data_IF_475492131773
#
_entry.id   IF_475492131773
#
_cell.length_a   1.000
_cell.length_b   1.000
_cell.length_c   1.000
_cell.angle_alpha   90.00
_cell.angle_beta   90.00
_cell.angle_gamma   90.00
#
_symmetry.space_group_name_H-M   'P 1'
#
loop_
_entity.id
_entity.type
_entity.pdbx_description
1 polymer ?
#
# COMPACT_ATOMS: atom_id res chain seq x y z
N UNK A 1 15.81 -29.08 21.47
CA UNK A 1 15.09 -28.69 20.48
C UNK A 1 15.18 -28.03 20.26
N UNK A 2 14.53 -27.22 19.76
CA UNK A 2 13.78 -26.94 19.70
C UNK A 2 14.13 -25.98 19.77
N UNK A 3 14.67 -24.92 20.64
CA UNK A 3 14.89 -24.15 20.87
C UNK A 3 15.15 -23.33 19.32
N UNK A 4 15.45 -23.78 18.66
CA UNK A 4 16.01 -23.11 17.07
C UNK A 4 14.68 -22.80 16.77
N UNK A 5 13.56 -23.38 17.55
CA UNK A 5 12.30 -23.39 16.42
C UNK A 5 11.68 -22.03 16.82
N UNK A 6 12.30 -21.74 17.82
CA UNK A 6 11.73 -20.14 18.73
C UNK A 6 12.40 -18.83 17.91
N UNK A 7 13.22 -19.06 17.03
CA UNK A 7 13.94 -17.94 16.88
C UNK A 7 12.75 -17.94 15.42
N UNK A 8 12.96 -19.01 14.36
CA UNK A 8 12.29 -18.64 13.09
C UNK A 8 10.71 -18.69 13.71
N UNK A 9 10.53 -18.92 14.38
CA UNK A 9 8.80 -18.26 14.87
C UNK A 9 8.65 -17.27 15.00
N UNK A 10 9.94 -16.18 15.73
CA UNK A 10 9.68 -15.29 15.55
C UNK A 10 9.46 -14.67 14.32
N UNK A 11 10.60 -14.58 13.32
CA UNK A 11 10.50 -14.16 12.22
C UNK A 11 9.34 -15.05 11.52
N UNK A 12 8.75 -15.84 12.02
CA UNK A 12 7.17 -16.41 10.83
C UNK A 12 5.93 -15.39 11.36
N UNK A 13 6.06 -14.79 12.58
CA UNK A 13 5.39 -13.83 13.00
C UNK A 13 5.28 -13.05 12.22
N UNK A 14 6.38 -12.53 11.72
CA UNK A 14 6.12 -11.13 10.28
C UNK A 14 6.39 -11.79 9.44
N UNK A 15 5.61 -13.24 8.86
CA UNK A 15 5.85 -13.74 7.85
C UNK A 15 4.77 -13.48 7.20
N UNK A 16 4.03 -14.03 5.89
CA UNK A 16 3.07 -13.30 5.63
C UNK A 16 1.84 -13.24 6.38
N UNK A 17 1.77 -11.91 5.59
CA UNK A 17 -0.02 -12.00 6.69
C UNK A 17 -1.14 -11.52 5.49
N UNK A 18 -0.13 -11.59 4.64
CA UNK A 18 -1.59 -11.60 4.03
C UNK A 18 -2.23 -12.91 3.86
N UNK A 19 -3.89 -12.38 3.31
CA UNK A 19 -4.39 -13.71 3.10
C UNK A 19 -4.59 -13.99 1.86
N UNK A 20 -4.96 -15.53 1.48
CA UNK A 20 -5.29 -16.18 0.04
C UNK A 20 -6.61 -15.21 0.12
N UNK A 21 -7.01 -14.65 -1.60
CA UNK A 21 -8.07 -14.48 -2.07
C UNK A 21 -7.99 -13.00 -3.32
N UNK A 22 -8.42 -12.37 -3.39
CA UNK A 22 -7.96 -11.26 -4.96
C UNK A 22 -7.49 -10.52 -4.55
N UNK A 23 -6.67 -9.91 -5.40
CA UNK A 23 -5.82 -8.61 -5.45
C UNK A 23 -5.64 -7.58 -6.24
N UNK A 24 -5.78 -6.43 -6.18
CA UNK A 24 -5.45 -5.73 -7.44
C UNK A 24 -4.10 -5.71 -7.70
N UNK A 25 -3.31 -6.11 -8.79
CA UNK A 25 -2.17 -5.64 -9.40
C UNK A 25 -1.87 -4.44 -9.74
N UNK A 26 -1.23 -3.74 -9.20
CA UNK A 26 -0.60 -2.81 -9.79
C UNK A 26 0.81 -2.28 -10.12
N UNK A 27 1.69 -1.37 -11.06
CA UNK A 27 2.78 -1.13 -11.28
C UNK A 27 3.31 -0.06 -10.65
N UNK A 28 4.59 -0.24 -10.26
CA UNK A 28 5.44 0.92 -9.53
C UNK A 28 6.79 0.83 -10.36
N UNK A 29 6.88 1.35 -11.04
CA UNK A 29 8.19 1.67 -12.12
C UNK A 29 8.39 0.20 -12.76
N UNK A 30 9.02 -0.79 -12.18
CA UNK A 30 9.16 -1.98 -13.43
C UNK A 30 8.53 -2.91 -12.63
N UNK A 31 8.22 -2.73 -11.45
CA UNK A 31 7.85 -4.03 -10.42
C UNK A 31 5.98 -3.83 -10.41
N UNK A 32 5.81 -5.15 -10.03
CA UNK A 32 4.57 -5.31 -9.70
C UNK A 32 3.95 -5.43 -8.55
N UNK A 33 3.10 -4.84 -8.18
CA UNK A 33 2.78 -5.37 -6.38
C UNK A 33 0.77 -5.27 -6.64
N UNK A 34 0.86 -5.94 -5.33
CA UNK A 34 -0.76 -6.19 -5.39
C UNK A 34 -1.74 -6.01 -4.07
N UNK A 35 -3.04 -5.18 -3.97
CA UNK A 35 -3.58 -4.43 -2.84
C UNK A 35 -4.60 -5.08 -3.10
N UNK A 36 -5.00 -6.03 -1.90
CA UNK A 36 -6.56 -6.69 -1.26
C UNK A 36 -7.54 -5.86 -1.93
N UNK A 37 -8.24 -6.89 -2.68
CA UNK A 37 -9.29 -6.17 -3.12
C UNK A 37 -10.27 -5.50 -2.41
N UNK A 38 -10.55 -6.06 -1.20
CA UNK A 38 -11.68 -5.64 -0.45
C UNK A 38 -11.29 -4.26 0.34
N UNK A 39 -9.97 -3.78 0.18
CA UNK A 39 -9.46 -2.57 0.70
C UNK A 39 -9.95 -1.52 -0.54
N UNK A 40 -9.81 -1.90 -1.63
CA UNK A 40 -9.86 -0.87 -3.32
C UNK A 40 -11.42 -0.50 -2.92
N UNK A 41 -11.64 0.46 -2.91
CA UNK A 41 -12.99 1.70 -3.14
C UNK A 41 -13.36 1.87 -4.51
N UNK A 42 -12.54 2.64 -5.46
CA UNK A 42 -12.63 2.92 -6.37
C UNK A 42 -11.15 3.12 -7.09
N UNK A 43 -10.76 3.47 -8.77
CA UNK A 43 -9.61 3.43 -9.08
C UNK A 43 -10.11 4.84 -9.64
N UNK A 44 -9.61 5.84 -9.57
CA UNK A 44 -9.60 7.52 -10.49
C UNK A 44 -8.84 7.53 -10.85
N UNK A 45 -8.78 8.75 -11.96
CA UNK A 45 -7.67 9.23 -13.24
C UNK A 45 -6.61 9.99 -11.96
N UNK A 46 -5.84 10.62 -12.38
CA UNK A 46 -5.03 11.50 -11.64
C UNK A 46 -5.54 13.00 -11.80
N UNK A 47 -5.76 13.29 -10.84
CA UNK A 47 -6.34 14.58 -10.72
C UNK A 47 -5.80 16.27 -10.26
N UNK A 48 -6.19 17.01 -9.92
CA UNK A 48 -5.33 17.79 -9.52
C UNK A 48 -5.32 17.82 -7.90
N UNK A 49 -4.31 17.63 -7.18
CA UNK A 49 -3.88 17.33 -5.36
C UNK A 49 -3.75 18.89 -5.23
N UNK A 50 -4.48 19.01 -3.96
CA UNK A 50 -3.78 20.25 -3.28
C UNK A 50 -3.03 19.72 -2.45
N UNK A 51 -1.48 20.39 -2.36
CA UNK A 51 -0.55 20.71 -1.43
C UNK A 51 -0.96 21.00 0.08
N UNK A 52 -0.22 19.92 1.24
CA UNK A 52 -0.63 20.33 2.86
C UNK A 52 0.96 20.74 2.71
N UNK A 53 0.66 21.68 3.36
CA UNK A 53 2.13 22.28 3.72
C UNK A 53 3.12 21.00 5.48
N UNK A 54 4.59 21.11 5.63
CA UNK A 54 4.72 20.39 6.51
C UNK A 54 4.66 18.40 6.34
N UNK A 55 4.45 18.36 5.29
CA UNK A 55 4.11 16.92 4.98
C UNK A 55 5.37 16.08 4.55
N UNK A 56 5.29 14.68 4.83
CA UNK A 56 6.58 13.93 4.26
C UNK A 56 6.71 14.32 2.70
N UNK A 57 7.86 13.99 2.22
CA UNK A 57 7.81 14.41 0.12
C UNK A 57 7.22 13.23 -0.28
N UNK A 58 6.73 12.08 0.03
CA UNK A 58 5.86 11.06 -0.48
C UNK A 58 4.09 11.22 -0.26
N UNK A 59 3.88 12.58 0.95
CA UNK A 59 2.67 12.82 0.88
C UNK A 59 2.41 13.49 -0.24
N UNK A 60 1.23 13.42 -1.72
CA UNK A 60 1.32 14.54 -2.41
C UNK A 60 0.00 15.60 -1.67
N UNK A 61 -0.82 15.26 -1.00
CA UNK A 61 -1.65 16.23 -0.64
C UNK A 61 -2.86 15.54 -0.38
N UNK A 62 -3.76 16.75 -0.81
CA UNK A 62 -5.23 15.99 -0.62
C UNK A 62 -6.11 16.33 -2.06
N UNK A 63 -6.96 15.41 -1.83
CA UNK A 63 -8.50 15.79 -3.28
C UNK A 63 -9.51 15.81 -2.54
N UNK A 64 -10.42 16.40 -3.41
CA UNK A 64 -11.78 15.99 -2.97
C UNK A 64 -12.55 15.21 -3.83
N UNK A 65 -13.17 14.14 -3.48
CA UNK A 65 -13.98 13.29 -3.86
C UNK A 65 -15.15 13.37 -3.36
N UNK A 66 -16.25 14.20 -3.91
CA UNK A 66 -17.50 13.64 -3.68
C UNK A 66 -17.83 14.47 -2.22
N UNK A 67 -17.15 15.70 -2.02
CA UNK A 67 -16.83 16.60 -0.79
C UNK A 67 -16.10 16.02 0.50
N UNK A 68 -15.70 14.90 -0.03
CA UNK A 68 -14.80 14.12 0.99
C UNK A 68 -13.39 14.60 1.09
N UNK A 69 -12.69 14.98 1.49
CA UNK A 69 -10.71 15.58 1.77
C UNK A 69 -10.44 13.66 2.02
N UNK A 70 -9.70 13.93 1.00
CA UNK A 70 -9.23 12.58 0.95
C UNK A 70 -7.04 12.86 1.07
N UNK A 71 -6.36 12.59 1.57
CA UNK A 71 -5.15 12.30 1.48
C UNK A 71 -4.20 11.13 0.54
N UNK A 72 -3.89 12.31 0.11
CA UNK A 72 -3.28 10.87 -1.28
C UNK A 72 -1.25 11.10 -0.79
N UNK A 73 -1.40 9.53 -0.81
CA UNK A 73 0.39 9.41 -1.01
C UNK A 73 1.19 9.42 -2.43
N UNK A 74 2.05 8.96 -2.85
CA UNK A 74 2.67 8.76 -4.30
C UNK A 74 3.64 7.39 -3.84
N UNK A 75 3.12 5.77 -3.79
CA UNK A 75 3.35 4.62 -3.49
C UNK A 75 5.03 4.72 -4.24
N UNK A 76 5.56 5.47 -5.85
CA UNK A 76 6.44 5.13 -6.12
C UNK A 76 7.61 5.65 -5.26
N UNK A 77 7.11 6.73 -4.62
CA UNK A 77 8.33 7.58 -3.63
C UNK A 77 8.35 6.80 -2.37
N UNK A 78 7.07 6.33 -1.96
CA UNK A 78 7.27 5.99 -0.60
C UNK A 78 8.46 4.41 -0.70
N UNK A 79 7.87 3.79 -2.24
CA UNK A 79 9.29 2.32 -1.83
C UNK A 79 10.50 2.82 -2.80
N UNK A 80 10.71 4.01 -2.85
CA UNK A 80 12.03 4.49 -3.42
C UNK A 80 11.96 3.69 -4.86
N UNK A 81 11.17 3.85 -5.55
CA UNK A 81 11.12 3.68 -7.19
C UNK A 81 11.10 4.71 -7.77
N UNK A 82 12.02 5.11 -8.73
CA UNK A 82 12.08 6.64 -9.29
C UNK A 82 10.73 6.42 -10.12
N UNK A 83 10.25 8.12 -9.37
CA UNK A 83 8.88 8.43 -10.21
C UNK A 83 8.77 9.48 -11.26
N UNK A 84 8.75 8.39 -12.14
CA UNK A 84 8.62 8.91 -13.66
C UNK A 84 7.83 10.24 -14.26
N UNK A 85 7.75 10.83 -14.83
CA UNK A 85 6.93 12.00 -15.17
C UNK A 85 5.37 10.97 -14.93
N UNK A 86 4.07 11.78 -14.80
CA UNK A 86 2.97 10.88 -14.67
C UNK A 86 2.57 10.50 -16.59
N UNK A 87 1.80 9.99 -16.82
CA UNK A 87 1.55 9.49 -17.90
C UNK A 87 -0.06 8.99 -18.11
N UNK A 88 -0.69 8.71 -19.03
CA UNK A 88 -1.91 8.29 -19.11
C UNK A 88 -2.02 7.07 -18.04
N UNK A 89 -1.58 6.00 -17.83
CA UNK A 89 -1.82 5.38 -17.08
C UNK A 89 -2.19 5.48 -15.58
N UNK A 90 -1.25 6.50 -15.09
CA UNK A 90 -0.99 6.80 -14.10
C UNK A 90 -2.39 7.13 -13.04
N UNK A 91 -2.71 6.53 -12.38
CA UNK A 91 -3.86 6.47 -11.55
C UNK A 91 -4.11 6.81 -9.70
N UNK A 92 -5.10 7.04 -9.27
CA UNK A 92 -5.20 6.78 -8.06
C UNK A 92 -6.13 5.84 -7.76
N UNK A 93 -5.59 5.20 -6.48
CA UNK A 93 -6.41 3.72 -6.32
C UNK A 93 -6.91 4.50 -4.88
N UNK A 94 -8.06 4.41 -4.53
CA UNK A 94 -8.96 4.87 -3.43
C UNK A 94 -8.90 3.85 -2.66
N UNK A 95 -8.46 3.56 -1.71
CA UNK A 95 -8.95 2.70 -1.05
C UNK A 95 -9.32 2.98 0.73
N UNK A 96 -9.27 1.95 1.40
CA UNK A 96 -10.39 2.42 3.08
C UNK A 96 -9.16 1.79 3.86
N UNK A 97 -8.58 2.56 5.14
CA UNK A 97 -7.51 1.69 5.71
C UNK A 97 -8.13 2.04 6.61
N UNK A 98 -7.34 1.43 7.79
CA UNK A 98 -8.01 1.29 8.93
C UNK A 98 -6.81 1.79 10.23
N UNK A 99 -6.93 2.37 11.15
CA UNK A 99 -6.40 2.83 12.43
C UNK A 99 -5.86 1.21 12.90
N UNK A 100 -4.40 0.94 13.53
CA UNK A 100 -3.75 0.16 14.58
C UNK A 100 -4.65 0.19 15.39
N UNK A 101 -5.19 1.19 16.22
CA UNK A 101 -6.16 1.10 16.88
C UNK A 101 -7.17 0.68 16.75
N UNK A 102 -7.66 0.63 15.49
CA UNK A 102 -9.33 0.64 15.47
C UNK A 102 -9.99 1.47 14.80
N UNK A 103 -11.04 1.92 15.15
CA UNK A 103 -11.88 2.47 14.43
C UNK A 103 -12.56 2.40 13.36
N UNK A 104 -13.46 3.33 12.83
CA UNK A 104 -14.15 3.51 11.45
C UNK A 104 -12.96 3.49 10.54
N UNK A 105 -13.22 2.76 9.53
CA UNK A 105 -12.02 2.78 7.88
C UNK A 105 -12.48 4.21 7.49
N UNK A 106 -11.17 4.65 6.59
CA UNK A 106 -10.97 6.25 6.43
C UNK A 106 -10.84 6.13 4.82
N UNK A 107 -11.08 6.73 4.25
CA UNK A 107 -10.25 6.79 2.71
C UNK A 107 -8.92 7.59 2.31
N UNK A 108 -8.26 6.39 1.25
CA UNK A 108 -7.00 7.37 0.95
C UNK A 108 -6.54 6.53 0.35
N UNK A 109 -5.95 7.94 -0.63
CA UNK A 109 -5.33 7.21 -1.73
C UNK A 109 -3.81 6.93 -1.99
N UNK A 110 -3.63 6.43 -3.11
CA UNK A 110 -2.63 6.07 -3.37
C UNK A 110 -2.41 6.19 -5.10
N UNK A 111 -0.97 7.01 -5.51
CA UNK A 111 -0.51 7.07 -6.97
C UNK A 111 -0.01 5.46 -6.94
N UNK A 112 -0.32 4.96 -8.41
CA UNK A 112 0.37 3.87 -8.91
C UNK A 112 0.43 4.31 -10.18
N UNK A 113 1.63 3.93 -11.59
CA UNK A 113 1.99 4.05 -12.24
C UNK A 113 0.88 3.29 -13.22
N UNK A 114 0.25 2.59 -13.01
CA UNK A 114 -0.81 1.59 -13.47
C UNK A 114 -1.17 0.74 -13.13
N UNK A 115 -2.94 0.45 -13.54
CA UNK A 115 -3.43 -0.83 -12.90
C UNK A 115 -3.09 -1.62 -13.48
N UNK A 116 -3.16 -3.04 -13.54
CA UNK A 116 -2.73 -4.12 -13.86
C UNK A 116 -4.12 -5.37 -14.45
N UNK A 117 -4.71 -5.75 -13.37
CA UNK A 117 -5.62 -6.76 -13.39
C UNK A 117 -5.60 -7.26 -11.61
N UNK A 118 -7.23 -7.93 -12.01
CA UNK A 118 -7.26 -8.56 -10.56
C UNK A 118 -6.94 -10.06 -10.15
N UNK A 119 -6.13 -10.57 -9.56
CA UNK A 119 -5.46 -11.70 -9.64
C UNK A 119 -5.76 -12.24 -8.50
N UNK A 120 -5.72 -13.90 -7.94
CA UNK A 120 -6.54 -14.86 -7.23
C UNK A 120 -5.02 -15.66 -7.19
N UNK A 121 -4.55 -15.30 -5.61
CA UNK A 121 -4.08 -16.07 -4.61
C UNK A 121 -4.24 -17.00 -3.87
N UNK A 122 -3.35 -18.19 -3.92
CA UNK A 122 -4.05 -19.47 -2.95
C UNK A 122 -2.92 -18.93 -1.97
N UNK A 123 -3.48 -19.75 -0.90
CA UNK A 123 -2.56 -19.65 0.15
C UNK A 123 -0.92 -20.29 0.02
N UNK A 124 -1.05 -21.24 -1.03
CA UNK A 124 0.28 -22.06 -1.37
C UNK A 124 1.32 -20.93 -2.44
N UNK A 125 0.20 -20.02 -3.02
CA UNK A 125 1.47 -18.73 -3.56
C UNK A 125 1.57 -17.95 -2.92
N UNK A 126 1.52 -18.00 -1.86
CA UNK A 126 1.97 -16.86 -0.91
C UNK A 126 3.16 -16.90 -0.07
N UNK A 127 3.82 -16.44 0.19
CA UNK A 127 5.10 -16.66 0.71
C UNK A 127 5.80 -15.38 1.42
N UNK A 128 6.53 -15.45 2.59
CA UNK A 128 6.56 -14.14 3.29
C UNK A 128 7.26 -12.85 2.90
N UNK A 129 7.76 -12.26 2.69
CA UNK A 129 8.48 -11.04 2.55
C UNK A 129 9.66 -11.23 2.72
N UNK A 130 10.91 -11.28 2.20
CA UNK A 130 12.22 -11.36 2.32
C UNK A 130 12.84 -10.52 2.75
N UNK A 131 13.54 -10.32 3.46
CA UNK A 131 14.34 -9.21 4.00
C UNK A 131 15.23 -8.51 2.77
N UNK A 132 15.34 -7.22 2.47
CA UNK A 132 15.64 -6.40 1.11
C UNK A 132 16.82 -5.88 1.71
N UNK A 133 17.43 -5.72 2.89
CA UNK A 133 18.21 -5.28 3.83
C UNK A 133 18.33 -3.64 3.52
N UNK A 134 17.19 -3.29 4.00
CA UNK A 134 16.42 -1.80 4.42
C UNK A 134 15.99 -1.32 3.11
N UNK A 135 16.05 -2.11 1.77
CA UNK A 135 16.02 -1.19 0.99
C UNK A 135 14.42 -0.75 0.50
N UNK A 136 13.67 -1.60 1.16
CA UNK A 136 12.13 -1.30 1.50
C UNK A 136 11.83 -1.70 2.49
N UNK A 137 11.08 -1.37 3.78
CA UNK A 137 11.02 -1.28 4.75
C UNK A 137 9.55 -2.72 4.95
N UNK A 138 10.15 -3.34 5.20
CA UNK A 138 8.93 -4.65 5.52
C UNK A 138 7.47 -4.18 6.32
N UNK A 139 8.10 -3.95 6.94
CA UNK A 139 6.59 -3.38 7.99
C UNK A 139 5.48 -3.05 6.58
N UNK A 140 5.74 -2.50 5.17
CA UNK A 140 4.73 -1.95 4.15
C UNK A 140 4.41 -3.47 3.62
N UNK A 141 4.76 -4.57 4.09
CA UNK A 141 4.51 -5.56 3.19
C UNK A 141 4.05 -6.49 3.69
N UNK A 142 2.86 -7.41 3.35
CA UNK A 142 1.79 -8.87 4.04
C UNK A 142 3.07 -10.11 3.35
N UNK A 143 3.91 -9.66 2.14
CA UNK A 143 3.92 -11.06 2.03
C UNK A 143 4.47 -10.50 0.19
N UNK A 144 4.79 -11.95 -0.13
CA UNK A 144 4.82 -11.56 -2.25
C UNK A 144 4.23 -13.04 -2.26
N UNK A 145 3.60 -12.76 -3.56
CA UNK A 145 2.67 -13.84 -3.98
C UNK A 145 3.42 -14.27 -5.42
N UNK A 146 3.60 -15.59 -5.64
CA UNK A 146 3.74 -16.24 -6.81
C UNK A 146 2.57 -16.57 -7.98
N UNK A 147 2.91 -15.85 -9.26
CA UNK A 147 1.87 -16.39 -10.33
C UNK A 147 2.87 -16.44 -11.91
N UNK A 148 2.63 -17.94 -11.83
CA UNK A 148 3.47 -18.03 -12.49
C UNK A 148 4.79 -17.87 -12.65
N UNK A 149 5.75 -17.43 -13.39
CA UNK A 149 7.14 -17.09 -13.22
C UNK A 149 7.41 -15.52 -12.34
N UNK A 150 6.15 -14.92 -12.06
CA UNK A 150 5.74 -13.53 -11.88
C UNK A 150 6.26 -13.47 -10.44
N UNK A 151 6.82 -12.48 -9.24
CA UNK A 151 6.15 -12.81 -7.98
C UNK A 151 5.71 -11.21 -7.76
N UNK A 152 4.77 -10.91 -7.07
CA UNK A 152 3.74 -9.71 -6.72
C UNK A 152 4.38 -9.47 -5.58
N UNK A 153 4.91 -8.45 -5.05
CA UNK A 153 4.60 -8.10 -3.88
C UNK A 153 2.90 -7.35 -3.21
N UNK A 154 2.84 -7.99 -1.94
CA UNK A 154 1.62 -7.67 -0.96
C UNK A 154 2.06 -6.30 -0.09
N UNK A 155 1.26 -5.54 -0.42
CA UNK A 155 0.93 -3.98 0.30
C UNK A 155 0.42 -4.21 1.48
N UNK A 156 0.33 -3.61 2.58
CA UNK A 156 -0.10 -3.26 3.60
C UNK A 156 -0.93 -1.97 3.84
N UNK A 157 -1.53 -1.83 3.20
CA UNK A 157 -2.17 -0.22 2.88
C UNK A 157 -2.40 0.63 4.52
N UNK A 158 -2.97 -0.12 5.27
CA UNK A 158 -3.03 0.21 6.68
C UNK A 158 -2.08 0.31 7.20
N UNK A 159 -1.24 -0.28 7.69
CA UNK A 159 0.77 -0.04 7.81
C UNK A 159 1.37 1.70 7.06
N UNK A 160 1.09 1.48 5.65
CA UNK A 160 1.61 2.96 5.15
C UNK A 160 0.69 3.80 5.86
N UNK A 161 -0.67 3.95 5.62
CA UNK A 161 -1.33 5.03 6.26
C UNK A 161 -1.25 5.40 7.36
N UNK A 162 -0.56 4.53 8.33
CA UNK A 162 -0.30 4.45 9.62
C UNK A 162 0.88 5.64 9.83
N UNK A 163 1.92 5.57 9.35
CA UNK A 163 3.63 5.69 9.36
C UNK A 163 3.31 7.24 8.55
N UNK A 164 2.30 7.64 7.15
CA UNK A 164 2.70 8.36 6.52
C UNK A 164 1.57 10.06 6.86
N UNK A 165 0.54 9.55 8.29
CA UNK A 165 -0.56 10.30 8.27
C UNK A 165 -0.74 9.86 9.78
N UNK A 166 -0.58 10.13 10.48
CA UNK A 166 -0.49 9.35 11.80
C UNK A 166 -1.86 10.09 12.27
N UNK A 167 -2.60 9.44 13.25
CA UNK A 167 -3.96 10.30 13.62
C UNK A 167 -4.08 11.53 13.89
N UNK A 168 -3.20 11.61 14.73
CA UNK A 168 -3.20 13.05 15.65
C UNK A 168 -2.92 14.35 13.86
N UNK A 169 -1.87 13.47 12.74
CA UNK A 169 -1.90 14.86 11.89
C UNK A 169 -3.43 14.58 11.06
N UNK A 170 -3.85 13.75 10.99
CA UNK A 170 -5.68 13.35 10.48
C UNK A 170 -6.20 14.43 10.60
N UNK A 171 -5.87 14.86 11.94
CA UNK A 171 -6.82 15.86 12.45
C UNK A 171 -6.88 17.04 11.75
N UNK A 172 -5.73 17.78 10.91
CA UNK A 172 -5.35 18.40 10.23
C UNK A 172 -5.89 18.55 8.95
N UNK A 173 -6.85 18.05 8.70
CA UNK A 173 -7.50 18.38 7.67
C UNK A 173 -8.99 18.62 7.79
N UNK A 174 -8.90 19.73 7.70
CA UNK A 174 -10.34 20.05 8.32
C UNK A 174 -11.24 20.19 6.99
N UNK A 175 -12.32 19.88 7.82
CA UNK A 175 -13.59 19.85 6.37
C UNK A 175 -14.01 18.07 6.28
N UNK A 176 -12.80 17.24 6.70
CA UNK A 176 -13.43 15.86 6.38
C UNK A 176 -14.37 15.24 7.51
#
# INVERSE_FOLDING_TARGET
>A
MTDPALSPAANATRAASAAPGKYLTITLGRESYGIPVLKVREIIRLCPITRVANMPPHVRGVINLRGKVIPVVDLRTRFGVPAGADHDRTCIVVAQVTAPAGGSPRPYGVIVDAVEEVATFAAADIQPAPDFGGAIDTRFLTGMAHQGAAVKTLIDLDAIAAAEIPLAASSAFPGS
#
